data_IF_845538072195
#
_entry.id   IF_845538072195
#
_cell.length_a   1.000
_cell.length_b   1.000
_cell.length_c   1.000
_cell.angle_alpha   90.00
_cell.angle_beta   90.00
_cell.angle_gamma   90.00
#
_symmetry.space_group_name_H-M   'P 1'
#
loop_
_entity.id
_entity.type
_entity.pdbx_description
1 polymer ?
#
# COMPACT_ATOMS: atom_id res chain seq x y z
N UNK A 1 -29.14 35.58 11.59
CA UNK A 1 -27.81 34.86 11.43
C UNK A 1 -26.74 34.68 10.39
N UNK A 2 -26.20 35.54 10.13
CA UNK A 2 -25.38 34.63 8.84
C UNK A 2 -23.78 34.30 9.12
N UNK A 3 -24.20 32.77 9.56
CA UNK A 3 -22.95 31.80 9.70
C UNK A 3 -21.59 32.13 8.46
N UNK A 4 -20.77 33.09 8.62
CA UNK A 4 -19.50 32.58 7.62
C UNK A 4 -18.96 31.43 8.21
N UNK A 5 -18.98 30.44 7.14
CA UNK A 5 -17.96 29.56 6.42
C UNK A 5 -16.74 29.62 6.47
N UNK A 6 -15.90 29.54 7.36
CA UNK A 6 -14.65 30.26 6.94
C UNK A 6 -13.95 28.79 6.79
N UNK A 7 -13.40 28.67 5.37
CA UNK A 7 -12.97 27.58 4.45
C UNK A 7 -11.72 28.36 4.91
N UNK A 8 -10.65 27.56 5.96
CA UNK A 8 -9.45 27.78 6.33
C UNK A 8 -8.90 26.62 4.77
N UNK A 9 -8.43 27.31 4.02
CA UNK A 9 -7.72 26.93 3.26
C UNK A 9 -5.99 26.97 3.43
N UNK A 10 -5.54 25.81 4.78
CA UNK A 10 -4.05 26.39 4.52
C UNK A 10 -3.79 25.45 3.20
N UNK A 11 -2.40 25.78 2.69
CA UNK A 11 -2.13 24.97 1.65
C UNK A 11 -1.36 24.09 2.47
N UNK A 12 -1.77 22.97 1.42
CA UNK A 12 -1.69 21.21 1.90
C UNK A 12 -0.24 20.63 1.72
N UNK A 13 0.79 20.84 2.81
CA UNK A 13 2.00 20.62 2.62
C UNK A 13 2.63 19.16 1.66
N UNK A 14 1.68 18.72 1.63
CA UNK A 14 1.48 17.24 1.18
C UNK A 14 0.82 16.87 -0.05
N UNK A 15 -0.52 17.87 0.18
CA UNK A 15 -1.56 17.63 -1.19
C UNK A 15 -2.50 16.83 -0.57
N UNK A 16 -2.42 15.81 0.81
CA UNK A 16 -3.69 15.15 1.41
C UNK A 16 -4.28 16.30 2.16
N UNK A 17 -6.35 15.85 1.78
CA UNK A 17 -7.14 16.30 2.48
C UNK A 17 -7.49 15.42 3.78
N UNK A 18 -7.14 15.60 4.80
CA UNK A 18 -7.83 14.66 5.78
C UNK A 18 -9.24 15.20 6.76
N UNK A 19 -9.32 16.11 5.81
CA UNK A 19 -10.97 16.58 6.17
C UNK A 19 -12.64 15.91 5.25
N UNK A 20 -11.89 14.87 4.72
CA UNK A 20 -12.47 14.17 3.46
C UNK A 20 -13.10 12.96 4.59
N UNK A 21 -14.63 13.15 4.06
CA UNK A 21 -15.38 11.39 4.88
C UNK A 21 -14.67 9.92 5.15
N UNK A 22 -13.46 10.19 3.93
CA UNK A 22 -12.85 8.47 3.83
C UNK A 22 -12.05 8.95 4.57
N UNK A 23 -10.96 9.83 4.76
CA UNK A 23 -9.61 10.06 5.85
C UNK A 23 -10.72 10.03 7.35
N UNK A 24 -11.25 10.55 7.64
CA UNK A 24 -12.25 10.46 8.54
C UNK A 24 -12.66 9.32 8.82
N UNK A 25 -13.07 8.51 8.22
CA UNK A 25 -13.34 7.54 8.84
C UNK A 25 -12.04 6.21 9.06
N UNK A 26 -11.01 6.62 8.63
CA UNK A 26 -9.20 6.53 8.47
C UNK A 26 -9.09 6.08 9.79
N UNK A 27 -9.32 8.12 10.33
CA UNK A 27 -8.71 8.28 11.81
C UNK A 27 -9.40 7.47 12.78
N UNK A 28 -11.05 7.93 12.45
CA UNK A 28 -12.00 7.37 13.67
C UNK A 28 -11.47 5.60 13.89
N UNK A 29 -10.75 4.70 13.30
CA UNK A 29 -10.10 3.28 12.87
C UNK A 29 -9.10 3.18 13.32
N UNK A 30 -8.53 4.47 14.06
CA UNK A 30 -6.84 3.95 14.57
C UNK A 30 -5.93 4.30 12.75
N UNK A 31 -6.21 4.80 12.06
CA UNK A 31 -5.23 4.98 10.98
C UNK A 31 -4.55 6.73 11.49
N UNK A 32 -3.03 6.53 11.20
CA UNK A 32 -2.47 7.85 11.44
C UNK A 32 -3.00 8.63 10.41
N UNK A 33 -2.56 10.03 10.11
CA UNK A 33 -2.23 10.77 8.99
C UNK A 33 -1.15 10.24 8.28
N UNK A 34 0.01 9.64 8.63
CA UNK A 34 0.84 8.95 7.48
C UNK A 34 0.56 7.63 6.93
N UNK A 35 -0.07 6.79 7.37
CA UNK A 35 -0.96 5.81 6.40
C UNK A 35 -1.72 6.12 5.35
N UNK A 36 -3.01 7.25 5.85
CA UNK A 36 -3.83 7.56 4.86
C UNK A 36 -2.57 8.46 3.91
N UNK A 37 -1.66 9.45 4.04
CA UNK A 37 -0.74 10.19 3.38
C UNK A 37 -0.31 9.15 2.27
N UNK A 38 0.48 7.86 3.11
CA UNK A 38 1.13 7.36 2.15
C UNK A 38 0.22 6.08 1.27
N UNK A 39 -0.62 5.69 1.75
CA UNK A 39 -1.79 5.08 0.46
C UNK A 39 -2.01 6.28 -0.47
N UNK A 40 -2.49 7.62 -0.13
CA UNK A 40 -3.17 8.32 -1.30
C UNK A 40 -1.83 9.07 -2.65
N UNK A 41 -0.44 8.72 -1.47
CA UNK A 41 0.55 9.52 -2.59
C UNK A 41 0.63 7.71 -3.25
N UNK A 42 0.69 7.08 -3.05
CA UNK A 42 1.37 5.61 -4.10
C UNK A 42 0.07 5.21 -4.91
N UNK A 43 -1.34 5.39 -4.41
CA UNK A 43 -2.38 5.48 -5.41
C UNK A 43 -2.50 6.25 -6.31
N UNK A 44 -2.29 7.65 -5.90
CA UNK A 44 -1.98 9.05 -7.19
C UNK A 44 -0.70 8.56 -8.14
N UNK A 45 0.57 8.22 -7.54
CA UNK A 45 1.62 7.64 -8.25
C UNK A 45 1.69 6.52 -9.42
N UNK A 46 0.46 5.56 -8.93
CA UNK A 46 0.14 4.57 -9.83
C UNK A 46 -0.65 5.19 -10.91
N UNK A 47 -2.06 5.65 -10.51
CA UNK A 47 -2.35 6.68 -11.58
C UNK A 47 -1.60 7.01 -12.69
N UNK A 48 -0.53 7.69 -12.00
CA UNK A 48 0.25 8.65 -12.98
C UNK A 48 0.75 7.73 -14.11
N UNK A 49 1.47 6.59 -13.05
CA UNK A 49 2.12 6.02 -14.20
C UNK A 49 1.20 5.18 -15.44
N UNK A 50 0.11 4.62 -15.08
CA UNK A 50 -0.88 4.03 -15.79
C UNK A 50 -1.39 5.13 -17.46
N UNK A 51 -1.16 6.74 -16.99
CA UNK A 51 -1.50 7.70 -17.21
C UNK A 51 -0.47 8.27 -18.45
N UNK A 52 0.88 7.71 -18.29
CA UNK A 52 2.65 7.90 -18.74
C UNK A 52 2.89 8.93 -18.13
N UNK A 53 2.46 9.53 -17.58
CA UNK A 53 3.03 10.56 -16.84
C UNK A 53 4.18 10.49 -15.75
N UNK A 54 5.07 9.77 -16.12
CA UNK A 54 6.74 9.31 -15.10
C UNK A 54 7.21 10.67 -14.40
N UNK A 55 6.87 11.45 -14.68
CA UNK A 55 7.25 12.92 -14.01
C UNK A 55 6.40 12.90 -12.86
N UNK A 56 5.50 12.91 -12.74
CA UNK A 56 4.20 13.16 -11.61
C UNK A 56 3.76 11.88 -11.19
N UNK A 57 4.47 10.27 -11.11
CA UNK A 57 4.53 9.33 -10.50
C UNK A 57 6.13 9.93 -9.50
N UNK A 58 7.00 10.22 -9.85
CA UNK A 58 8.65 9.97 -9.73
C UNK A 58 7.99 10.96 -8.64
N UNK A 59 7.03 12.09 -8.52
CA UNK A 59 6.79 13.43 -7.48
C UNK A 59 5.90 12.54 -6.05
N UNK A 60 4.81 11.49 -6.40
CA UNK A 60 4.66 11.36 -5.69
C UNK A 60 5.48 9.51 -4.96
N UNK A 61 5.93 9.25 -6.04
CA UNK A 61 6.64 8.03 -5.39
C UNK A 61 7.83 8.51 -4.34
N UNK A 62 8.44 9.81 -4.71
CA UNK A 62 9.55 10.44 -3.69
C UNK A 62 9.12 10.97 -2.77
N UNK A 63 7.92 11.49 -2.69
CA UNK A 63 6.60 11.91 -1.08
C UNK A 63 6.55 10.77 -0.14
N UNK A 64 6.19 10.08 -0.74
CA UNK A 64 6.00 8.58 0.15
C UNK A 64 7.00 8.03 0.58
N UNK A 65 8.19 7.91 -0.32
CA UNK A 65 9.50 7.34 0.44
C UNK A 65 9.86 8.65 1.79
N UNK A 66 9.59 9.44 1.66
CA UNK A 66 9.78 10.91 2.71
C UNK A 66 9.15 10.76 3.52
N UNK A 67 7.50 9.93 3.58
CA UNK A 67 6.59 9.41 4.68
C UNK A 67 7.35 8.48 5.29
N UNK A 68 7.26 7.05 4.40
CA UNK A 68 7.42 6.20 4.76
C UNK A 68 8.99 5.78 5.59
N UNK A 69 10.06 6.89 5.23
CA UNK A 69 11.30 7.05 5.81
C UNK A 69 11.00 7.76 7.36
N UNK A 70 9.90 8.59 7.62
CA UNK A 70 9.62 9.65 8.61
C UNK A 70 8.86 8.69 9.74
N UNK A 71 8.05 8.26 8.81
CA UNK A 71 6.88 7.93 9.90
C UNK A 71 6.44 6.57 10.32
N UNK A 72 7.69 5.63 9.59
CA UNK A 72 7.06 4.14 9.39
C UNK A 72 8.44 3.56 10.21
N UNK A 73 8.07 2.52 10.71
CA UNK A 73 9.30 1.97 11.39
C UNK A 73 10.62 1.23 10.32
N UNK A 74 11.87 0.94 10.27
CA UNK A 74 12.25 -0.23 9.70
C UNK A 74 12.59 -1.11 9.11
N UNK A 75 11.25 -2.02 9.87
CA UNK A 75 10.67 -3.11 9.85
C UNK A 75 9.63 -3.17 9.12
N UNK A 76 8.85 -1.86 9.08
CA UNK A 76 7.73 -1.58 7.87
C UNK A 76 7.50 -2.06 6.26
N UNK A 77 7.34 -3.02 5.96
CA UNK A 77 6.95 -3.69 4.71
C UNK A 77 6.60 -2.21 3.33
N UNK A 78 6.23 -1.23 4.33
CA UNK A 78 5.87 -0.24 3.21
C UNK A 78 6.85 0.55 2.76
N UNK A 79 7.76 0.36 3.46
CA UNK A 79 9.40 1.03 3.17
C UNK A 79 10.04 0.33 1.59
N UNK A 80 9.84 -0.46 1.79
CA UNK A 80 10.40 -1.64 0.49
C UNK A 80 9.38 -1.63 -0.79
N UNK A 81 8.07 -1.36 -0.78
CA UNK A 81 7.37 -0.85 -2.22
C UNK A 81 7.13 0.20 -2.78
N UNK A 82 7.76 1.56 -2.01
CA UNK A 82 8.82 2.57 -1.95
C UNK A 82 9.66 2.74 -2.88
N UNK A 83 11.09 1.48 -2.66
CA UNK A 83 12.01 1.61 -3.44
C UNK A 83 11.48 0.85 -4.23
N UNK A 84 10.43 -0.31 -4.57
CA UNK A 84 10.22 -1.18 -5.59
C UNK A 84 10.18 0.37 -6.97
N UNK A 85 8.89 0.73 -6.86
CA UNK A 85 8.17 1.87 -7.27
C UNK A 85 9.66 2.74 -7.87
N UNK A 86 10.34 3.24 -7.00
CA UNK A 86 11.40 3.80 -7.93
C UNK A 86 12.45 3.33 -8.65
N UNK A 87 12.97 2.12 -8.31
CA UNK A 87 13.48 1.10 -8.98
C UNK A 87 12.87 1.34 -10.16
N UNK A 88 11.78 0.72 -10.49
CA UNK A 88 10.95 0.83 -11.77
C UNK A 88 11.09 1.99 -12.50
N UNK A 89 10.79 3.47 -12.15
CA UNK A 89 11.39 4.51 -12.86
C UNK A 89 12.71 4.85 -13.13
N UNK A 90 13.62 4.27 -11.96
CA UNK A 90 14.77 4.44 -12.48
C UNK A 90 15.10 2.95 -13.98
N UNK A 91 14.94 2.25 -13.90
CA UNK A 91 15.07 1.41 -15.02
C UNK A 91 14.18 1.96 -16.37
N UNK A 92 12.59 2.29 -16.27
CA UNK A 92 12.14 3.18 -17.30
C UNK A 92 12.70 4.44 -17.57
N UNK A 93 13.95 5.55 -17.07
CA UNK A 93 14.66 6.63 -17.33
C UNK A 93 15.83 5.84 -17.48
N UNK A 94 15.91 4.66 -18.24
CA UNK A 94 17.45 3.83 -18.73
C UNK A 94 18.01 3.47 -17.56
N UNK A 95 18.36 3.89 -16.09
CA UNK A 95 19.05 3.78 -15.16
C UNK A 95 19.02 1.82 -14.55
N UNK A 96 18.75 1.31 -15.39
CA UNK A 96 19.17 -0.28 -14.94
C UNK A 96 19.85 -0.31 -13.91
N UNK A 97 21.21 -0.01 -14.23
CA UNK A 97 22.13 -0.88 -12.74
C UNK A 97 21.97 0.01 -11.11
N UNK A 98 21.25 1.26 -11.54
CA UNK A 98 20.19 1.73 -10.28
C UNK A 98 19.19 1.06 -9.83
N UNK A 99 18.32 0.79 -10.80
CA UNK A 99 17.30 0.05 -10.58
C UNK A 99 17.62 -1.18 -9.71
N UNK A 100 18.71 -1.83 -10.27
CA UNK A 100 18.83 -3.58 -9.63
C UNK A 100 19.01 -3.06 -8.34
N UNK A 101 19.91 -1.67 -7.64
CA UNK A 101 20.69 -1.79 -6.40
C UNK A 101 18.96 -1.47 -5.39
N UNK A 102 18.26 -0.61 -6.24
CA UNK A 102 16.75 -0.47 -5.40
C UNK A 102 16.17 -2.04 -5.32
N UNK A 103 16.05 -2.86 -6.04
CA UNK A 103 15.04 -3.83 -5.53
C UNK A 103 15.54 -5.24 -4.95
N UNK A 104 17.33 -5.25 -5.05
CA UNK A 104 17.84 -5.77 -4.13
C UNK A 104 18.08 -5.04 -2.59
N UNK A 105 17.93 -4.02 -1.87
CA UNK A 105 17.12 -3.46 -1.04
C UNK A 105 16.42 -3.20 -0.77
N UNK A 106 15.35 -3.06 -1.43
CA UNK A 106 13.65 -3.74 -1.18
C UNK A 106 13.24 -5.42 -1.07
N UNK A 107 14.09 -6.39 -1.92
CA UNK A 107 13.79 -7.53 -1.22
C UNK A 107 14.63 -7.89 0.00
N UNK A 108 15.49 -7.27 0.24
CA UNK A 108 16.15 -7.12 1.85
C UNK A 108 14.95 -7.12 3.05
N UNK A 109 14.72 -5.26 2.57
CA UNK A 109 13.65 -5.36 3.39
C UNK A 109 12.24 -6.15 3.56
N UNK A 110 11.87 -6.61 2.21
CA UNK A 110 10.87 -7.48 2.32
C UNK A 110 10.56 -9.01 3.24
N UNK A 111 11.97 -9.33 3.04
CA UNK A 111 11.73 -10.77 3.52
C UNK A 111 11.86 -10.59 4.99
N UNK A 112 12.63 -9.39 5.75
CA UNK A 112 12.95 -9.11 7.19
C UNK A 112 11.77 -8.63 7.96
N UNK A 113 10.94 -8.80 6.64
CA UNK A 113 9.36 -7.76 7.62
C UNK A 113 8.15 -8.22 7.06
N UNK A 114 7.86 -8.73 5.68
CA UNK A 114 6.86 -8.96 5.42
C UNK A 114 5.64 -10.66 6.37
N UNK A 115 7.00 -11.73 6.69
CA UNK A 115 6.19 -12.49 7.51
C UNK A 115 5.72 -12.04 8.70
N UNK A 116 6.54 -11.78 9.12
CA UNK A 116 6.03 -10.80 10.64
C UNK A 116 4.59 -9.11 10.99
N UNK A 117 4.79 -9.14 9.04
CA UNK A 117 3.39 -7.89 9.49
C UNK A 117 2.48 -8.64 9.01
N UNK A 118 2.10 -10.02 8.37
CA UNK A 118 1.41 -10.67 7.93
C UNK A 118 0.99 -11.08 9.26
N UNK A 119 1.59 -11.89 10.19
CA UNK A 119 1.32 -12.58 11.10
C UNK A 119 0.68 -11.86 12.19
N UNK A 120 0.80 -10.46 12.76
CA UNK A 120 0.68 -9.46 13.28
C UNK A 120 -0.38 -8.43 13.47
N UNK A 121 -0.56 -8.91 11.89
CA UNK A 121 -1.96 -7.64 11.45
C UNK A 121 -2.68 -8.31 11.97
N UNK A 122 -3.83 -6.90 12.81
CA UNK A 122 -5.30 -6.91 13.11
C UNK A 122 -6.45 -7.03 12.54
N UNK A 123 -6.97 -7.94 12.22
CA UNK A 123 -8.41 -8.05 11.17
C UNK A 123 -9.45 -7.56 12.26
N UNK A 124 -10.01 -6.52 11.49
CA UNK A 124 -11.33 -5.75 12.34
C UNK A 124 -12.64 -6.77 11.49
N UNK A 125 -13.57 -6.32 12.78
CA UNK A 125 -15.06 -7.06 12.20
C UNK A 125 -15.20 -6.71 10.67
N UNK A 126 -15.77 -7.55 9.68
CA UNK A 126 -16.42 -6.68 8.77
C UNK A 126 -17.60 -6.86 8.74
N UNK A 127 -18.37 -5.93 8.02
CA UNK A 127 -20.27 -6.34 7.54
C UNK A 127 -20.10 -7.46 6.49
N UNK A 128 -21.24 -8.00 6.70
CA UNK A 128 -21.34 -9.04 5.92
C UNK A 128 -22.83 -9.37 5.44
N UNK A 129 -23.58 -10.21 4.13
CA UNK A 129 -24.84 -10.25 3.85
C UNK A 129 -25.55 -10.56 4.66
N UNK A 130 -25.36 -11.51 6.00
CA UNK A 130 -26.50 -11.94 6.47
C UNK A 130 -26.32 -12.22 8.21
N UNK A 131 -27.02 -12.26 9.23
CA UNK A 131 -26.49 -12.29 10.08
C UNK A 131 -26.01 -14.07 10.48
N UNK A 132 -26.39 -14.87 9.97
CA UNK A 132 -25.68 -16.47 9.60
C UNK A 132 -24.37 -15.67 9.72
N UNK A 133 -23.92 -15.65 8.43
CA UNK A 133 -22.43 -14.96 8.09
C UNK A 133 -21.56 -14.34 9.43
N UNK A 134 -22.24 -13.35 10.02
CA UNK A 134 -21.73 -12.80 11.43
C UNK A 134 -21.28 -14.02 12.83
N UNK A 135 -22.31 -14.60 12.68
CA UNK A 135 -22.53 -15.33 13.61
C UNK A 135 -21.59 -16.58 13.39
N UNK A 136 -21.73 -17.19 12.21
CA UNK A 136 -20.20 -18.12 11.82
C UNK A 136 -18.73 -17.80 12.06
N UNK A 137 -18.64 -16.45 11.65
CA UNK A 137 -17.38 -15.45 11.59
C UNK A 137 -17.19 -15.56 13.03
N UNK A 138 -18.09 -15.07 14.05
CA UNK A 138 -17.71 -14.87 15.44
C UNK A 138 -17.65 -16.44 16.26
N UNK A 139 -18.11 -17.66 15.45
CA UNK A 139 -18.05 -18.60 16.20
C UNK A 139 -16.78 -19.52 15.87
N UNK A 140 -16.36 -19.35 14.45
CA UNK A 140 -15.02 -19.70 14.19
C UNK A 140 -13.85 -18.71 13.74
N UNK A 141 -13.79 -17.55 14.17
CA UNK A 141 -13.22 -16.24 14.56
C UNK A 141 -11.72 -17.02 13.83
N UNK A 142 -10.82 -17.97 14.81
CA UNK A 142 -9.60 -18.12 14.51
C UNK A 142 -9.18 -19.06 12.96
N UNK A 143 -10.15 -19.60 12.59
CA UNK A 143 -10.28 -20.28 10.97
C UNK A 143 -10.18 -18.99 10.16
N UNK A 144 -10.84 -18.27 10.63
CA UNK A 144 -10.97 -16.90 9.64
C UNK A 144 -9.92 -15.88 9.50
N UNK A 145 -9.22 -15.31 10.84
CA UNK A 145 -8.15 -14.88 10.41
C UNK A 145 -6.90 -15.59 10.15
N UNK A 146 -6.76 -16.99 10.28
CA UNK A 146 -5.94 -18.15 10.07
C UNK A 146 -5.95 -17.79 7.94
N UNK A 147 -7.19 -18.43 7.70
CA UNK A 147 -7.58 -18.14 5.99
C UNK A 147 -7.33 -16.30 5.50
N UNK A 148 -7.30 -15.42 6.33
CA UNK A 148 -7.13 -14.24 5.61
C UNK A 148 -5.20 -14.25 6.18
N UNK A 149 -4.70 -14.51 6.99
CA UNK A 149 -3.39 -14.46 6.62
C UNK A 149 -2.86 -15.65 5.92
N UNK A 150 -3.45 -16.86 6.09
CA UNK A 150 -2.62 -17.77 4.77
C UNK A 150 -3.39 -16.61 3.12
N UNK A 151 -4.05 -16.18 3.34
CA UNK A 151 -4.60 -15.37 2.00
C UNK A 151 -3.43 -14.50 1.79
N UNK A 152 -3.39 -13.60 2.46
CA UNK A 152 -2.17 -12.24 2.62
C UNK A 152 -0.70 -12.78 2.01
N UNK A 153 -0.52 -14.02 2.71
CA UNK A 153 0.71 -14.45 3.09
C UNK A 153 0.97 -14.85 1.45
N UNK A 154 -0.05 -15.56 0.94
CA UNK A 154 0.34 -16.03 -0.35
C UNK A 154 0.04 -14.67 -1.54
N UNK A 155 -0.24 -13.83 -1.12
CA UNK A 155 -0.24 -12.46 -1.94
C UNK A 155 1.06 -11.77 -1.92
N UNK A 156 1.68 -12.29 -0.71
CA UNK A 156 3.19 -11.37 -0.04
C UNK A 156 4.32 -12.37 -0.95
N UNK A 157 3.92 -13.53 -1.16
CA UNK A 157 5.09 -14.55 -1.77
C UNK A 157 5.41 -14.57 -3.16
N UNK A 158 3.92 -14.11 -3.96
CA UNK A 158 3.57 -14.06 -5.53
C UNK A 158 4.11 -12.66 -5.72
N UNK A 159 4.41 -11.51 -4.76
CA UNK A 159 5.20 -10.00 -4.56
C UNK A 159 6.29 -10.03 -4.24
N UNK A 160 6.88 -11.23 -3.84
CA UNK A 160 8.48 -11.18 -3.48
C UNK A 160 8.96 -11.86 -4.78
N UNK A 161 8.24 -13.05 -5.47
CA UNK A 161 8.85 -13.36 -7.04
C UNK A 161 8.76 -12.40 -7.52
N UNK A 162 8.00 -11.09 -8.09
CA UNK A 162 7.99 -10.33 -8.69
C UNK A 162 9.11 -9.48 -8.40
N UNK A 163 9.18 -8.83 -7.27
CA UNK A 163 10.65 -7.94 -6.53
C UNK A 163 11.76 -8.83 -7.48
N UNK A 164 11.72 -10.00 -7.53
CA UNK A 164 12.70 -10.50 -7.80
C UNK A 164 13.15 -10.90 -9.08
N UNK A 165 11.89 -11.08 -9.95
CA UNK A 165 11.59 -10.90 -11.29
C UNK A 165 12.30 -9.21 -11.59
N UNK A 166 11.99 -8.20 -10.98
CA UNK A 166 11.90 -6.84 -11.15
C UNK A 166 13.50 -6.98 -11.28
N UNK A 167 14.26 -7.52 -10.31
CA UNK A 167 15.82 -7.44 -10.30
C UNK A 167 16.28 -7.94 -11.59
N UNK A 168 16.05 -9.33 -11.73
CA UNK A 168 16.60 -10.20 -12.97
C UNK A 168 15.89 -9.84 -14.33
N UNK A 169 15.35 -8.90 -14.58
CA UNK A 169 14.39 -8.50 -15.54
C UNK A 169 13.86 -9.46 -16.50
N UNK A 170 13.65 -10.09 -15.38
CA UNK A 170 12.10 -11.39 -15.87
C UNK A 170 11.07 -10.92 -15.85
N UNK A 171 9.89 -11.36 -16.93
CA UNK A 171 8.49 -10.90 -17.20
C UNK A 171 8.07 -10.77 -16.03
N UNK A 172 6.79 -10.34 -15.67
CA UNK A 172 5.77 -10.41 -14.58
C UNK A 172 4.30 -10.76 -14.77
N UNK A 173 4.42 -11.72 -14.27
CA UNK A 173 3.16 -12.61 -14.51
C UNK A 173 1.97 -12.23 -13.16
N UNK A 174 2.00 -11.80 -12.10
CA UNK A 174 1.42 -11.72 -11.07
C UNK A 174 0.66 -10.16 -11.29
N UNK A 175 -0.32 -9.41 -11.26
CA UNK A 175 -1.10 -8.30 -11.29
C UNK A 175 -0.73 -7.79 -9.89
N UNK A 176 -0.58 -6.57 -10.21
CA UNK A 176 0.02 -5.64 -8.89
C UNK A 176 -1.37 -4.65 -8.96
N UNK A 177 -0.80 -3.40 -9.17
CA UNK A 177 -1.58 -2.39 -9.26
C UNK A 177 -3.13 -2.41 -9.57
N UNK A 178 -3.03 -3.49 -10.90
CA UNK A 178 -4.80 -3.68 -11.32
C UNK A 178 -5.16 -4.42 -10.34
N UNK A 179 -4.72 -5.70 -9.30
CA UNK A 179 -5.22 -6.00 -8.55
C UNK A 179 -5.38 -5.47 -6.79
N UNK A 180 -4.82 -4.38 -6.75
CA UNK A 180 -5.11 -3.84 -5.62
C UNK A 180 -6.75 -2.73 -6.21
N UNK A 181 -6.60 -2.42 -7.05
CA UNK A 181 -8.29 -1.63 -7.28
C UNK A 181 -9.58 -2.59 -6.90
N UNK A 182 -9.13 -3.88 -7.48
CA UNK A 182 -10.47 -4.97 -7.14
C UNK A 182 -10.27 -5.57 -5.44
N UNK A 183 -9.08 -5.83 -4.94
CA UNK A 183 -9.30 -6.47 -3.26
C UNK A 183 -8.90 -5.22 -2.68
N UNK A 184 -9.06 -3.98 -2.85
CA UNK A 184 -8.82 -3.03 -2.14
C UNK A 184 -9.94 -3.26 -0.68
N UNK A 185 -9.35 -3.63 0.50
CA UNK A 185 -10.57 -3.31 1.71
C UNK A 185 -11.15 -2.09 1.92
N UNK A 186 -12.77 -2.76 2.23
CA UNK A 186 -13.15 -0.71 2.86
C UNK A 186 -13.04 -0.36 3.77
N UNK A 187 -12.15 -1.57 4.77
CA UNK A 187 -12.25 -1.02 6.13
C UNK A 187 -11.19 -0.66 6.39
N UNK A 188 -10.74 -0.21 7.26
CA UNK A 188 -9.65 0.46 7.78
C UNK A 188 -8.92 -0.07 8.71
N UNK A 189 -8.38 -1.20 8.08
CA UNK A 189 -7.34 -2.26 9.29
C UNK A 189 -6.06 -2.15 8.90
N UNK A 190 -5.66 -2.77 9.96
CA UNK A 190 -3.96 -3.67 9.28
C UNK A 190 -3.91 -4.58 7.93
N UNK A 191 -5.57 -5.35 7.62
CA UNK A 191 -5.08 -6.36 6.21
C UNK A 191 -4.57 -5.14 5.15
N UNK A 192 -5.75 -3.48 5.31
CA UNK A 192 -5.28 -3.26 3.96
C UNK A 192 -3.83 -2.13 4.12
N UNK A 193 -3.22 -1.91 4.73
CA UNK A 193 -1.73 -1.80 5.18
C UNK A 193 -1.48 -2.96 4.20
N UNK A 194 -1.05 -3.69 5.03
CA UNK A 194 -0.75 -5.13 4.14
C UNK A 194 -0.56 -5.56 3.16
N UNK A 195 -2.07 -5.28 2.51
CA UNK A 195 -2.24 -5.89 0.88
C UNK A 195 -1.79 -4.04 0.47
N UNK A 196 -1.75 -2.85 0.78
CA UNK A 196 -1.36 -1.82 0.57
C UNK A 196 0.20 -2.07 -0.33
N UNK A 197 1.39 -2.41 1.24
CA UNK A 197 2.52 -2.98 0.88
C UNK A 197 2.64 -3.93 0.12
N UNK A 198 1.98 -4.77 -0.27
CA UNK A 198 2.14 -5.80 -1.69
C UNK A 198 1.50 -5.17 -2.91
N UNK A 199 0.57 -4.26 -3.03
CA UNK A 199 -0.28 -4.76 -4.35
C UNK A 199 0.23 -3.18 -5.08
N UNK A 200 0.32 -1.98 -4.18
CA UNK A 200 0.61 -0.22 -4.24
C UNK A 200 2.45 -0.31 -5.60
N UNK A 201 2.27 -1.38 -6.43
CA UNK A 201 3.31 -1.42 -7.29
C UNK A 201 3.27 -1.15 -8.28
N UNK A 202 3.35 -0.46 -9.68
CA UNK A 202 3.53 -0.34 -10.88
C UNK A 202 3.55 -1.49 -11.76
N UNK A 203 2.15 -1.82 -12.24
CA UNK A 203 2.77 -2.54 -13.11
C UNK A 203 3.51 -2.14 -14.66
N UNK A 204 4.62 -2.63 -14.96
CA UNK A 204 5.32 -2.56 -16.31
C UNK A 204 4.28 -2.85 -17.25
N UNK A 205 3.97 -2.38 -18.08
CA UNK A 205 3.26 -2.68 -19.66
C UNK A 205 4.54 -2.80 -20.35
#
# INVERSE_FOLDING_TARGET
MSYMTTTMFAPRIWGSDFSTPQARVALAAGWRRSDILWEELMVAGNIAWKDGDKGQAATCFRRASWVARLCFAQTDPRRATVLVNMGILMRAAGRGGKASGLFRKALSIWDATIERAVAEMQISPRSRSSLFHLRMEALHRDTFHGNFHTRIGNVASEVRLAISNYETNQPQECRLYSRWIGEKPTVFDDTRKVLGACLLIVEAG
#
